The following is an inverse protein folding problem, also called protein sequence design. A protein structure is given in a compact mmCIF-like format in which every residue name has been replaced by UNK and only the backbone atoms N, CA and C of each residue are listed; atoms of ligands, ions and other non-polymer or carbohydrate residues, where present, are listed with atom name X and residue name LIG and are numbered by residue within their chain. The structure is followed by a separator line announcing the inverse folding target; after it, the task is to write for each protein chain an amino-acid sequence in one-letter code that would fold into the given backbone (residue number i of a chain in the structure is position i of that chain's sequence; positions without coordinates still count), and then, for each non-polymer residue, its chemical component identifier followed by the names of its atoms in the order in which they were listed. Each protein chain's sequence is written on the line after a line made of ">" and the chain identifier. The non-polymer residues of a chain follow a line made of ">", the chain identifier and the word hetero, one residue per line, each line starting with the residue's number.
data_IF_008101630684
#
_entry.id   IF_008101630684
#
_cell.length_a   1.000
_cell.length_b   1.000
_cell.length_c   1.000
_cell.angle_alpha   90.00
_cell.angle_beta   90.00
_cell.angle_gamma   90.00
#
_symmetry.space_group_name_H-M   'P 1'
#
loop_
_entity.id
_entity.type
_entity.pdbx_description
1 polymer ?
#
# COMPACT_ATOMS: atom_id res chain seq x y z
N UNK A 1 9.22 -22.74 -1.36
CA UNK A 1 8.64 -21.11 -1.58
C UNK A 1 7.76 -20.88 -0.20
N UNK A 2 7.95 -20.61 0.73
CA UNK A 2 7.47 -20.39 2.11
C UNK A 2 6.50 -19.34 1.95
N UNK A 3 5.12 -19.68 2.15
CA UNK A 3 4.42 -18.12 2.58
C UNK A 3 4.83 -18.11 4.05
N UNK A 4 5.49 -16.60 3.62
CA UNK A 4 5.60 -15.92 5.22
C UNK A 4 3.93 -15.41 5.74
N UNK A 5 3.86 -16.34 6.95
CA UNK A 5 2.66 -16.12 7.87
C UNK A 5 3.10 -14.62 8.30
N UNK A 6 2.39 -13.84 7.69
CA UNK A 6 2.54 -12.39 8.68
C UNK A 6 3.47 -11.37 7.81
N UNK A 7 3.78 -11.57 6.97
CA UNK A 7 3.50 -9.77 5.71
C UNK A 7 2.41 -9.14 5.31
N UNK A 8 2.19 -8.17 5.96
CA UNK A 8 1.46 -6.70 5.59
C UNK A 8 1.74 -6.34 4.55
N UNK A 9 0.44 -5.73 3.73
CA UNK A 9 0.93 -5.11 2.23
C UNK A 9 0.00 -3.87 2.28
N UNK A 10 0.57 -3.37 1.53
CA UNK A 10 -0.08 -1.51 1.51
C UNK A 10 -0.86 -2.16 -0.08
N UNK A 11 -1.90 -2.01 -0.30
CA UNK A 11 -2.27 -2.07 -1.62
C UNK A 11 -3.03 -0.93 -1.99
N UNK A 12 -2.44 -0.92 -3.65
CA UNK A 12 -2.10 0.16 -4.22
C UNK A 12 -3.35 -0.35 -5.93
N UNK A 13 -3.84 0.88 -6.00
CA UNK A 13 -4.62 0.49 -7.40
C UNK A 13 -5.35 1.43 -8.11
N UNK A 14 -6.01 1.93 -9.19
CA UNK A 14 -6.06 2.60 -10.32
C UNK A 14 -7.32 1.83 -11.55
N UNK A 15 -7.97 2.94 -11.57
CA UNK A 15 -8.96 2.51 -12.71
C UNK A 15 -8.89 3.11 -14.16
N UNK A 16 -8.30 3.54 -14.73
CA UNK A 16 -7.61 3.82 -15.74
C UNK A 16 -6.37 4.55 -16.06
N UNK A 17 -5.46 3.51 -16.76
CA UNK A 17 -4.20 4.03 -16.72
C UNK A 17 -2.94 5.08 -17.26
N UNK A 18 -4.18 6.60 -16.89
CA UNK A 18 -3.59 7.30 -17.16
C UNK A 18 -4.33 8.08 -15.42
N UNK A 19 -4.61 6.85 -14.65
CA UNK A 19 -4.98 7.77 -12.90
C UNK A 19 -3.32 7.29 -12.47
N UNK A 20 -3.36 8.12 -11.23
CA UNK A 20 -2.42 6.98 -10.50
C UNK A 20 -2.70 6.47 -9.66
N UNK A 21 -1.65 5.61 -9.48
CA UNK A 21 -1.83 4.47 -8.08
C UNK A 21 -2.66 5.27 -7.15
N UNK A 22 -3.59 4.78 -6.67
CA UNK A 22 -4.26 5.59 -5.56
C UNK A 22 -4.50 4.12 -4.12
N UNK A 23 -3.92 4.79 -2.74
CA UNK A 23 -3.86 3.67 -1.61
C UNK A 23 -5.34 2.98 -1.47
N UNK A 24 -5.47 1.68 -1.27
CA UNK A 24 -6.84 1.24 -1.23
C UNK A 24 -6.75 0.46 0.65
N UNK A 25 -5.99 0.47 1.26
CA UNK A 25 -5.93 -0.52 2.31
C UNK A 25 -4.85 -1.05 2.74
N UNK A 26 -5.18 -1.82 3.51
CA UNK A 26 -3.58 -2.80 3.76
C UNK A 26 -4.29 -4.24 3.49
N UNK A 27 -3.32 -5.44 3.03
CA UNK A 27 -3.39 -6.45 3.20
C UNK A 27 -3.35 -7.06 3.79
N UNK A 28 -3.35 -8.74 5.00
CA UNK A 28 -2.87 -9.20 5.45
C UNK A 28 -2.93 -11.12 5.04
N UNK A 29 -2.26 -11.29 4.08
CA UNK A 29 -2.56 -12.74 3.59
C UNK A 29 -1.34 -12.89 2.42
N UNK A 30 -1.46 -14.16 1.87
CA UNK A 30 -0.68 -14.72 0.79
C UNK A 30 -0.60 -13.40 0.05
N UNK A 31 0.21 -13.11 -0.94
CA UNK A 31 0.62 -12.73 -1.87
C UNK A 31 0.55 -13.58 -2.84
N UNK A 32 -0.96 -14.00 -3.24
CA UNK A 32 -2.32 -14.71 -3.80
C UNK A 32 -2.96 -13.96 -5.44
N UNK A 33 -2.97 -13.55 -6.00
CA UNK A 33 -3.49 -12.57 -7.01
C UNK A 33 -5.33 -12.88 -6.95
N UNK A 34 -5.31 -13.97 -6.71
CA UNK A 34 -7.10 -13.97 -6.54
C UNK A 34 -7.29 -13.65 -5.39
N UNK A 35 -6.69 -14.21 -4.51
CA UNK A 35 -7.19 -13.23 -3.07
C UNK A 35 -7.53 -12.28 -3.17
N UNK A 36 -6.57 -11.59 -3.51
CA UNK A 36 -6.15 -10.27 -3.43
C UNK A 36 -7.40 -9.23 -4.38
N UNK A 37 -7.84 -9.77 -5.78
CA UNK A 37 -8.70 -9.64 -6.44
C UNK A 37 -9.96 -9.43 -5.99
N UNK A 38 -10.45 -10.75 -4.95
CA UNK A 38 -11.48 -11.01 -4.32
C UNK A 38 -12.32 -10.04 -3.63
N UNK A 39 -10.75 -8.98 -2.45
CA UNK A 39 -11.11 -8.45 -1.91
C UNK A 39 -11.22 -6.85 -2.30
N UNK A 40 -10.21 -6.61 -3.01
CA UNK A 40 -9.44 -5.34 -3.92
C UNK A 40 -10.00 -5.19 -4.79
N UNK A 41 -10.08 -6.11 -6.20
CA UNK A 41 -9.74 -5.85 -7.63
C UNK A 41 -10.71 -5.47 -8.75
N UNK A 42 -12.26 -5.77 -7.61
CA UNK A 42 -13.72 -5.46 -8.55
C UNK A 42 -14.04 -4.24 -9.72
N UNK A 43 -13.40 -3.51 -8.99
CA UNK A 43 -13.29 -2.02 -9.68
C UNK A 43 -12.04 -1.30 -10.30
N UNK A 44 -10.97 -2.54 -10.25
CA UNK A 44 -9.41 -1.97 -10.62
C UNK A 44 -9.30 -2.38 -11.68
N UNK A 45 -8.41 -1.84 -12.54
CA UNK A 45 -7.80 -2.46 -13.86
C UNK A 45 -6.06 -2.73 -13.40
N UNK A 46 -5.59 -2.64 -12.37
CA UNK A 46 -4.09 -2.77 -11.63
C UNK A 46 -4.33 -2.62 -9.79
N UNK A 47 -3.73 -3.29 -9.31
CA UNK A 47 -3.47 -3.16 -8.21
C UNK A 47 -2.34 -3.75 -7.68
N UNK A 48 -1.55 -3.30 -6.92
CA UNK A 48 -0.25 -2.80 -6.87
C UNK A 48 0.12 -3.60 -5.32
N UNK A 49 0.68 -4.55 -4.76
CA UNK A 49 0.97 -4.99 -3.48
C UNK A 49 2.52 -4.37 -2.90
N UNK A 50 2.45 -3.76 -1.64
CA UNK A 50 3.90 -3.06 -1.77
C UNK A 50 4.29 -3.43 -0.28
N UNK A 51 4.70 -4.78 0.34
CA UNK A 51 5.29 -5.37 1.26
C UNK A 51 5.90 -3.75 2.44
N UNK A 52 4.61 -3.82 3.48
CA UNK A 52 5.30 -3.34 4.60
C UNK A 52 6.82 -3.40 5.17
N UNK A 53 7.30 -3.96 5.05
CA UNK A 53 8.60 -4.37 4.92
C UNK A 53 9.48 -3.60 4.41
N UNK A 54 8.88 -3.50 3.15
CA UNK A 54 9.62 -2.55 1.87
C UNK A 54 9.26 -0.59 2.13
N UNK A 55 8.64 -0.50 2.99
CA UNK A 55 8.04 1.39 2.99
C UNK A 55 8.82 1.77 4.13
N UNK A 56 9.63 2.63 3.89
CA UNK A 56 10.29 3.96 4.56
C UNK A 56 9.31 5.24 4.27
N UNK A 57 9.13 5.39 6.07
CA UNK A 57 8.50 6.54 6.28
C UNK A 57 9.31 8.18 6.18
N UNK A 58 8.78 8.95 5.67
CA UNK A 58 9.70 10.50 5.55
C UNK A 58 8.58 11.33 6.60
N UNK A 59 8.86 10.72 7.93
CA UNK A 59 8.47 12.12 8.86
C UNK A 59 8.32 13.57 8.93
N UNK A 60 8.27 14.56 9.00
CA UNK A 60 8.37 15.83 9.41
C UNK A 60 8.37 16.11 11.11
N UNK A 61 9.74 16.36 11.35
CA UNK A 61 9.77 15.95 12.95
C UNK A 61 9.18 17.71 12.83
N UNK A 62 8.38 17.58 14.06
CA UNK A 62 7.37 18.39 14.40
C UNK A 62 8.22 19.95 15.79
N UNK A 63 8.86 19.97 16.01
CA UNK A 63 9.67 21.14 16.42
C UNK A 63 10.62 21.46 14.91
N UNK A 64 10.06 22.37 14.60
CA UNK A 64 10.93 23.86 13.58
C UNK A 64 9.80 24.75 13.38
N UNK A 65 9.14 24.81 14.67
CA UNK A 65 7.64 26.00 14.56
C UNK A 65 7.55 26.28 15.81
N UNK A 66 8.50 27.65 15.88
CA UNK A 66 8.21 28.14 17.35
C UNK A 66 9.51 29.05 17.91
N UNK A 67 9.74 30.32 17.49
CA UNK A 67 9.78 31.44 18.15
C UNK A 67 11.67 31.67 17.29
N UNK A 68 12.10 33.30 16.74
CA UNK A 68 11.27 34.41 17.41
C UNK A 68 12.20 35.31 16.11
N UNK A 69 10.71 36.02 15.93
CA UNK A 69 11.33 37.71 15.20
C UNK A 69 13.15 37.79 15.44
#
# INVERSE_FOLDING_TARGET
>A
MAQEAGVGYMVFARKEYAEPLRFQGTWEGPNDPEAVFQHFGREWIEVVLIPQSAVRWVIRAKDKEGIHV
#
